data_IF_305869305412
#
_entry.id   IF_305869305412
#
_cell.length_a   1.000
_cell.length_b   1.000
_cell.length_c   1.000
_cell.angle_alpha   90.00
_cell.angle_beta   90.00
_cell.angle_gamma   90.00
#
_symmetry.space_group_name_H-M   'P 1'
#
loop_
_entity.id
_entity.type
_entity.pdbx_description
1 polymer ?
#
# COMPACT_ATOMS: atom_id res chain seq x y z
N UNK A 1 -17.99 -67.93 -7.27
CA UNK A 1 -18.65 -66.55 -7.10
C UNK A 1 -18.60 -65.78 -6.01
N UNK A 2 -17.66 -66.17 -4.83
CA UNK A 2 -17.70 -65.05 -3.91
C UNK A 2 -16.21 -64.32 -4.18
N UNK A 3 -14.98 -64.18 -5.09
CA UNK A 3 -14.23 -63.64 -5.59
C UNK A 3 -14.32 -61.97 -5.99
N UNK A 4 -15.33 -62.64 -6.75
CA UNK A 4 -16.16 -61.32 -7.79
C UNK A 4 -16.91 -60.41 -6.51
N UNK A 5 -17.42 -60.74 -5.86
CA UNK A 5 -18.71 -60.09 -4.73
C UNK A 5 -17.12 -59.51 -3.90
N UNK A 6 -16.28 -60.02 -3.59
CA UNK A 6 -15.07 -59.81 -2.44
C UNK A 6 -14.59 -58.43 -2.93
N UNK A 7 -13.98 -58.58 -4.35
CA UNK A 7 -13.58 -57.40 -5.32
C UNK A 7 -14.71 -56.23 -5.38
N UNK A 8 -15.74 -56.60 -5.77
CA UNK A 8 -16.91 -55.29 -6.14
C UNK A 8 -17.07 -54.31 -5.21
N UNK A 9 -17.01 -54.94 -3.53
CA UNK A 9 -17.45 -55.14 -2.14
C UNK A 9 -15.91 -54.18 -2.01
N UNK A 10 -14.97 -54.05 -2.27
CA UNK A 10 -13.73 -53.27 -1.94
C UNK A 10 -13.49 -52.44 -2.81
N UNK A 11 -13.93 -52.47 -4.03
CA UNK A 11 -14.37 -51.02 -5.06
C UNK A 11 -14.97 -50.32 -4.41
N UNK A 12 -16.36 -50.50 -4.10
CA UNK A 12 -17.15 -49.95 -3.47
C UNK A 12 -16.62 -49.04 -1.86
N UNK A 13 -16.30 -49.63 -0.88
CA UNK A 13 -15.22 -49.70 0.08
C UNK A 13 -14.55 -48.25 -0.54
N UNK A 14 -13.42 -48.69 -0.95
CA UNK A 14 -12.22 -47.82 -1.65
C UNK A 14 -13.09 -46.27 -2.14
N UNK A 15 -14.25 -46.05 -3.13
CA UNK A 15 -14.73 -45.38 -3.72
C UNK A 15 -15.55 -44.20 -2.33
N UNK A 16 -15.78 -45.01 -1.26
CA UNK A 16 -16.29 -44.26 -0.40
C UNK A 16 -15.47 -43.58 0.67
N UNK A 17 -14.09 -44.26 0.32
CA UNK A 17 -13.51 -43.50 1.45
C UNK A 17 -12.67 -42.44 0.74
N UNK A 18 -12.30 -42.78 -1.05
CA UNK A 18 -12.16 -41.76 -1.60
C UNK A 18 -13.06 -40.27 -1.49
N UNK A 19 -14.24 -40.68 -1.23
CA UNK A 19 -15.59 -39.55 -1.38
C UNK A 19 -15.00 -38.52 0.11
N UNK A 20 -15.37 -39.38 1.18
CA UNK A 20 -14.62 -38.54 2.20
C UNK A 20 -13.81 -38.37 2.50
N UNK A 21 -12.41 -38.73 1.92
CA UNK A 21 -11.06 -37.79 2.07
C UNK A 21 -11.07 -36.93 0.85
N UNK A 22 -12.33 -36.76 -0.20
CA UNK A 22 -11.93 -35.45 -0.69
C UNK A 22 -12.83 -34.64 0.14
N UNK A 23 -13.85 -35.08 1.25
CA UNK A 23 -14.76 -33.81 1.24
C UNK A 23 -13.96 -33.51 2.90
N UNK A 24 -13.22 -34.64 3.57
CA UNK A 24 -12.55 -33.56 4.74
C UNK A 24 -11.68 -32.58 4.20
N UNK A 25 -10.85 -32.90 2.96
CA UNK A 25 -9.84 -31.97 2.25
C UNK A 25 -10.59 -30.42 1.87
N UNK A 26 -11.91 -31.25 1.32
CA UNK A 26 -12.28 -29.72 0.76
C UNK A 26 -12.71 -29.06 1.94
N UNK A 27 -13.22 -29.60 3.10
CA UNK A 27 -13.89 -28.59 4.19
C UNK A 27 -12.87 -27.82 5.31
N UNK A 28 -11.32 -28.65 5.19
CA UNK A 28 -10.41 -28.15 5.56
C UNK A 28 -9.80 -26.75 5.14
N UNK A 29 -9.64 -26.89 3.81
CA UNK A 29 -9.69 -25.58 2.58
C UNK A 29 -10.48 -24.43 2.51
N UNK A 30 -11.87 -25.10 2.49
CA UNK A 30 -12.89 -23.99 2.47
C UNK A 30 -13.02 -23.40 4.36
N UNK A 31 -12.69 -23.79 4.99
CA UNK A 31 -12.72 -23.16 6.78
C UNK A 31 -11.63 -22.15 6.37
N UNK A 32 -10.57 -22.88 5.92
CA UNK A 32 -9.01 -21.82 5.77
C UNK A 32 -9.54 -20.62 4.66
N UNK A 33 -10.07 -21.05 3.66
CA UNK A 33 -10.70 -19.60 2.89
C UNK A 33 -11.30 -19.09 3.48
N UNK A 34 -12.11 -19.16 4.26
CA UNK A 34 -13.52 -18.65 4.95
C UNK A 34 -13.05 -17.81 6.06
N UNK A 35 -11.77 -18.49 6.91
CA UNK A 35 -11.52 -17.61 7.77
C UNK A 35 -10.60 -16.75 7.58
N UNK A 36 -9.52 -16.47 6.19
CA UNK A 36 -9.25 -15.81 5.63
C UNK A 36 -9.89 -14.39 5.07
N UNK A 37 -11.17 -15.13 3.83
CA UNK A 37 -11.81 -14.10 3.76
C UNK A 37 -12.51 -13.05 4.81
N UNK A 38 -12.71 -13.35 5.82
CA UNK A 38 -13.32 -12.88 7.04
C UNK A 38 -12.28 -12.10 7.47
N UNK A 39 -11.01 -12.52 7.89
CA UNK A 39 -9.93 -11.83 8.21
C UNK A 39 -9.60 -10.56 7.54
N UNK A 40 -9.71 -10.63 6.20
CA UNK A 40 -9.51 -9.92 5.03
C UNK A 40 -10.73 -8.58 5.00
N UNK A 41 -11.67 -8.81 4.58
CA UNK A 41 -12.96 -8.08 5.11
C UNK A 41 -13.02 -7.29 6.70
N UNK A 42 -12.51 -7.84 7.33
CA UNK A 42 -12.55 -7.38 8.66
C UNK A 42 -11.19 -6.07 8.72
N UNK A 43 -9.85 -6.62 8.28
CA UNK A 43 -8.99 -5.57 8.12
C UNK A 43 -9.43 -4.20 7.05
N UNK A 44 -10.31 -4.79 5.68
CA UNK A 44 -10.66 -3.61 5.07
C UNK A 44 -11.27 -2.50 5.28
N UNK A 45 -12.04 -2.78 6.29
CA UNK A 45 -13.19 -1.67 7.03
C UNK A 45 -12.11 -1.32 8.12
N UNK A 46 -11.50 -2.17 8.49
CA UNK A 46 -10.51 -1.16 9.75
C UNK A 46 -9.27 -0.22 8.80
N UNK A 47 -9.06 -0.30 7.86
CA UNK A 47 -8.04 0.57 6.50
C UNK A 47 -9.20 1.21 6.66
N UNK A 48 -10.19 1.17 6.16
CA UNK A 48 -10.90 2.31 5.40
C UNK A 48 -11.23 3.38 6.83
N UNK A 49 -11.51 2.95 7.65
CA UNK A 49 -11.76 3.74 9.54
C UNK A 49 -10.50 4.41 9.56
N UNK A 50 -9.60 3.74 9.55
CA UNK A 50 -8.02 4.63 9.70
C UNK A 50 -7.81 5.65 9.04
N UNK A 51 -7.91 5.27 7.44
CA UNK A 51 -7.80 6.31 6.04
C UNK A 51 -8.85 7.52 6.75
N UNK A 52 -10.65 7.40 7.19
CA UNK A 52 -10.88 7.99 7.01
C UNK A 52 -10.37 9.50 8.37
N UNK A 53 -10.14 8.44 9.59
CA UNK A 53 -9.62 9.08 10.39
C UNK A 53 -8.49 10.19 10.27
N UNK A 54 -7.08 9.72 9.35
CA UNK A 54 -6.31 10.85 8.82
C UNK A 54 -6.75 11.81 8.19
N UNK A 55 -7.88 11.47 7.69
CA UNK A 55 -8.55 12.59 6.69
C UNK A 55 -9.19 13.52 7.68
N UNK A 56 -9.69 13.04 8.62
CA UNK A 56 -10.20 13.95 9.49
C UNK A 56 -9.49 14.55 10.27
N UNK A 57 -8.72 14.32 10.94
CA UNK A 57 -7.32 15.04 11.74
C UNK A 57 -6.47 15.96 10.91
N UNK A 58 -6.13 15.87 9.45
CA UNK A 58 -5.58 16.60 8.53
C UNK A 58 -6.37 17.96 8.01
N UNK A 59 -7.90 17.58 8.32
CA UNK A 59 -8.81 18.64 8.25
C UNK A 59 -8.80 19.81 9.64
N UNK A 60 -8.51 18.63 10.63
CA UNK A 60 -8.36 19.35 12.33
C UNK A 60 -8.07 20.57 12.39
N UNK A 61 -8.46 21.74 12.68
CA UNK A 61 -7.01 22.99 12.82
C UNK A 61 -6.84 22.47 14.09
N UNK A 62 -7.15 22.30 15.34
CA UNK A 62 -6.94 21.81 16.71
C UNK A 62 -5.87 20.79 16.69
N UNK A 63 -4.93 21.43 17.06
CA UNK A 63 -3.32 20.30 17.25
C UNK A 63 -3.90 19.15 17.99
N UNK A 64 -4.49 19.34 19.13
CA UNK A 64 -4.54 18.04 20.58
C UNK A 64 -5.82 16.90 19.47
N UNK A 65 -6.87 17.31 19.51
CA UNK A 65 -7.85 17.06 18.31
C UNK A 65 -7.26 16.50 17.15
N UNK A 66 -6.87 16.64 16.48
CA UNK A 66 -5.94 16.10 15.40
C UNK A 66 -4.72 14.95 15.63
N UNK A 67 -3.95 15.40 16.58
CA UNK A 67 -3.39 14.49 17.20
C UNK A 67 -4.06 12.93 17.96
N UNK A 68 -5.10 13.48 18.61
CA UNK A 68 -5.99 12.37 19.02
C UNK A 68 -6.31 11.50 17.87
N UNK A 69 -7.14 12.27 16.98
CA UNK A 69 -7.32 11.56 15.78
C UNK A 69 -5.96 10.32 14.88
N UNK A 70 -4.88 11.33 14.71
CA UNK A 70 -3.80 9.96 14.26
C UNK A 70 -3.73 9.23 15.40
N UNK A 71 -3.73 9.40 17.11
CA UNK A 71 -3.23 7.92 17.41
C UNK A 71 -4.43 7.18 17.34
N UNK A 72 -5.58 7.17 17.31
CA UNK A 72 -6.52 6.48 16.80
C UNK A 72 -6.71 5.80 15.79
N UNK A 73 -5.65 6.49 14.87
CA UNK A 73 -5.89 6.18 13.49
C UNK A 73 -4.41 5.11 13.45
N UNK A 74 -3.47 5.21 14.44
CA UNK A 74 -2.15 4.56 14.51
C UNK A 74 -2.46 3.13 15.09
N UNK A 75 -3.65 3.00 16.01
CA UNK A 75 -3.98 1.92 16.41
C UNK A 75 -4.66 1.07 15.76
N UNK A 76 -5.67 1.67 15.31
CA UNK A 76 -6.25 0.71 13.98
C UNK A 76 -5.50 0.18 12.76
N UNK A 77 -4.30 1.24 12.57
CA UNK A 77 -3.58 0.54 11.70
C UNK A 77 -2.33 -0.89 12.13
N UNK A 78 -2.18 -0.71 13.54
CA UNK A 78 -1.24 -1.42 14.44
C UNK A 78 -2.35 -2.56 14.69
N UNK A 79 -3.62 -3.17 14.53
CA UNK A 79 -4.39 -3.88 14.54
C UNK A 79 -4.63 -4.45 13.08
N UNK A 80 -5.12 -3.81 11.69
CA UNK A 80 -4.57 -4.45 10.51
C UNK A 80 -3.23 -4.45 10.06
N UNK A 81 -2.23 -4.36 10.49
CA UNK A 81 -1.09 -5.24 10.64
C UNK A 81 -0.63 -6.61 11.01
N UNK A 82 -1.55 -6.63 12.51
CA UNK A 82 -1.06 -8.06 13.47
C UNK A 82 -2.11 -8.87 12.81
N UNK A 83 -2.95 -8.53 12.01
CA UNK A 83 -3.91 -9.72 11.04
C UNK A 83 -3.50 -9.64 9.79
N UNK A 84 -3.07 -8.85 9.26
CA UNK A 84 -2.25 -8.87 7.30
C UNK A 84 -0.94 -8.10 7.46
N UNK A 85 0.24 -8.94 8.11
CA UNK A 85 1.35 -8.18 8.11
C UNK A 85 1.75 -7.72 6.96
N UNK A 86 1.45 -8.78 6.05
CA UNK A 86 2.08 -8.63 4.52
C UNK A 86 1.42 -7.69 3.26
N UNK A 87 0.47 -7.10 4.30
CA UNK A 87 -0.21 -5.94 3.16
C UNK A 87 0.38 -4.44 3.65
N UNK A 88 1.04 -4.16 2.48
CA UNK A 88 1.58 -2.68 3.11
C UNK A 88 0.66 -1.85 3.11
N UNK A 89 -0.84 -1.81 2.79
CA UNK A 89 -1.68 -0.38 3.19
C UNK A 89 -1.70 -0.17 4.84
N UNK A 90 -1.69 -1.48 5.61
CA UNK A 90 -1.67 -1.10 7.10
C UNK A 90 -0.17 -0.23 7.34
N UNK A 91 0.26 -0.93 7.06
CA UNK A 91 1.79 0.11 7.69
C UNK A 91 2.46 1.21 6.44
N UNK A 92 1.31 1.90 5.36
CA UNK A 92 1.28 3.15 4.84
C UNK A 92 0.25 4.08 5.77
N UNK A 93 -0.45 3.59 6.03
CA UNK A 93 -1.12 4.55 7.11
C UNK A 93 -1.10 4.35 9.03
N UNK A 94 -0.19 3.32 8.90
CA UNK A 94 0.39 3.70 10.55
C UNK A 94 1.42 4.66 10.25
N UNK A 95 2.42 4.95 9.02
CA UNK A 95 3.23 6.19 8.10
C UNK A 95 2.58 7.24 8.47
N UNK A 96 1.49 7.57 7.98
CA UNK A 96 0.95 8.92 7.58
C UNK A 96 0.36 9.40 9.11
N UNK A 97 -0.18 8.54 9.75
CA UNK A 97 -0.35 8.39 11.51
C UNK A 97 0.45 9.16 11.95
N UNK A 98 1.47 8.24 12.30
CA UNK A 98 3.01 8.67 12.41
C UNK A 98 3.56 10.02 12.53
N UNK A 99 3.50 10.00 10.95
CA UNK A 99 3.89 12.19 10.13
C UNK A 99 2.99 12.74 11.22
N UNK A 100 1.40 12.71 10.90
CA UNK A 100 0.56 13.54 11.86
C UNK A 100 0.79 14.00 13.25
N UNK A 101 1.82 12.70 13.87
CA UNK A 101 2.46 12.72 15.05
C UNK A 101 3.31 13.43 15.20
N UNK A 102 3.81 14.06 14.26
CA UNK A 102 5.34 14.69 14.60
C UNK A 102 6.88 13.87 14.39
N UNK A 103 6.38 12.35 14.37
CA UNK A 103 7.05 11.19 14.25
C UNK A 103 7.83 10.73 13.37
N UNK A 104 8.40 11.79 12.32
CA UNK A 104 8.75 11.51 10.60
C UNK A 104 9.96 10.60 10.68
N UNK A 105 11.15 10.31 11.69
CA UNK A 105 11.78 9.19 11.70
C UNK A 105 11.01 7.51 11.91
N UNK A 106 10.09 7.46 12.47
CA UNK A 106 9.25 6.50 13.06
C UNK A 106 8.13 6.43 11.52
N UNK A 107 7.62 7.22 10.75
CA UNK A 107 7.20 7.29 9.79
C UNK A 107 7.59 7.17 8.47
N UNK A 108 8.98 7.03 8.44
CA UNK A 108 9.80 6.67 7.70
C UNK A 108 9.79 5.40 7.30
N UNK A 109 10.55 4.60 8.60
CA UNK A 109 10.91 3.40 8.41
C UNK A 109 9.55 2.59 7.83
N UNK A 110 8.62 3.11 8.54
CA UNK A 110 6.94 2.48 8.18
C UNK A 110 6.98 2.57 6.94
N UNK A 111 7.36 3.70 6.09
CA UNK A 111 7.56 3.65 4.43
C UNK A 111 8.14 3.14 3.87
N UNK A 112 8.92 2.70 4.02
CA UNK A 112 10.83 1.41 4.35
C UNK A 112 9.58 0.38 4.05
N UNK A 113 9.10 -0.47 5.34
CA UNK A 113 8.15 -1.57 5.38
C UNK A 113 7.58 -1.85 4.71
N UNK A 114 6.80 -0.99 4.47
CA UNK A 114 5.03 -0.91 3.32
C UNK A 114 5.86 -1.17 1.70
N UNK A 115 7.12 -0.91 1.41
CA UNK A 115 7.77 -0.72 0.04
C UNK A 115 8.47 -1.62 -0.09
N UNK A 116 8.73 -2.37 0.92
CA UNK A 116 9.55 -3.85 1.00
C UNK A 116 9.06 -5.07 0.44
N UNK A 117 9.76 -6.13 -0.09
CA UNK A 117 8.65 -7.15 -0.35
C UNK A 117 9.00 -8.23 0.97
N UNK A 118 7.85 -8.78 0.82
CA UNK A 118 6.62 -9.05 -0.60
C UNK A 118 5.35 -7.94 -0.29
N UNK A 119 5.17 -7.08 1.27
CA UNK A 119 4.03 -6.10 1.18
C UNK A 119 4.02 -5.12 -0.29
N UNK A 120 5.19 -4.69 -0.70
CA UNK A 120 5.36 -4.19 -2.15
C UNK A 120 3.94 -4.59 -2.77
N UNK A 121 3.89 -6.28 -3.02
CA UNK A 121 2.88 -6.48 -4.25
C UNK A 121 1.84 -6.53 -4.04
N UNK A 122 0.90 -6.27 -2.71
CA UNK A 122 -0.19 -5.89 -1.94
C UNK A 122 -0.37 -4.67 -3.07
N UNK A 123 0.07 -3.82 -3.33
CA UNK A 123 -0.24 -2.26 -3.82
C UNK A 123 -0.20 -2.58 -5.25
N UNK A 124 -1.52 -1.59 -5.92
CA UNK A 124 -1.76 -1.04 -7.29
C UNK A 124 -0.93 -0.18 -7.57
N UNK A 125 -0.54 -0.31 -9.17
CA UNK A 125 1.00 0.50 -9.60
C UNK A 125 0.81 2.13 -9.16
N UNK A 126 -0.69 2.23 -9.14
CA UNK A 126 -0.64 4.09 -8.70
C UNK A 126 -0.29 4.40 -7.51
N UNK A 127 -1.18 3.25 -6.22
CA UNK A 127 -0.89 3.44 -5.02
C UNK A 127 0.67 3.52 -4.85
N UNK A 128 1.44 2.47 -5.46
CA UNK A 128 2.71 2.27 -5.18
C UNK A 128 3.63 3.35 -5.83
N UNK A 129 3.24 4.23 -7.11
CA UNK A 129 3.52 5.86 -7.25
C UNK A 129 3.24 7.06 -5.90
N UNK A 130 2.03 6.60 -5.37
CA UNK A 130 1.95 7.90 -4.53
C UNK A 130 2.33 7.34 -3.52
N UNK A 131 2.81 6.13 -2.88
CA UNK A 131 3.71 5.84 -1.66
C UNK A 131 5.01 6.32 -1.54
N UNK A 132 5.71 6.02 -2.94
CA UNK A 132 7.03 6.47 -3.50
C UNK A 132 7.07 8.14 -3.25
N UNK A 133 6.04 8.80 -3.67
CA UNK A 133 6.32 10.40 -3.60
C UNK A 133 6.04 10.67 -1.76
N UNK A 134 5.26 10.17 -1.22
CA UNK A 134 5.02 10.72 0.18
C UNK A 134 6.45 10.28 0.61
N UNK A 135 7.10 9.04 0.50
CA UNK A 135 8.34 8.18 1.36
C UNK A 135 9.25 9.72 0.89
N UNK A 136 9.60 10.09 -0.68
CA UNK A 136 10.13 10.82 -0.76
C UNK A 136 9.98 12.57 0.12
N UNK A 137 9.08 13.07 0.07
CA UNK A 137 8.74 14.05 0.44
C UNK A 137 9.26 13.69 2.30
N UNK A 138 8.75 12.82 2.82
CA UNK A 138 9.54 12.54 4.35
C UNK A 138 10.80 11.82 4.51
N UNK A 139 11.74 11.79 3.28
CA UNK A 139 13.03 11.65 3.09
C UNK A 139 13.63 13.29 3.55
N UNK A 140 12.77 14.32 2.71
CA UNK A 140 13.31 15.51 2.38
C UNK A 140 13.12 16.14 3.59
N UNK A 141 11.82 15.90 4.38
CA UNK A 141 11.79 16.58 5.51
C UNK A 141 12.63 16.02 6.61
N UNK A 142 13.06 14.71 6.66
CA UNK A 142 13.80 14.67 8.30
C UNK A 142 14.96 15.34 7.86
N UNK A 143 16.09 14.58 6.64
CA UNK A 143 17.42 15.59 6.86
C UNK A 143 17.17 15.53 4.98
N UNK A 144 16.93 16.42 4.45
CA UNK A 144 17.01 17.15 2.97
C UNK A 144 18.39 17.21 2.11
N UNK A 145 19.25 17.23 3.12
CA UNK A 145 20.47 17.35 2.79
C UNK A 145 20.96 15.74 2.38
N UNK A 146 21.47 14.89 3.52
CA UNK A 146 21.66 13.70 3.26
C UNK A 146 20.71 12.43 2.50
N UNK A 147 19.37 12.92 2.32
CA UNK A 147 18.45 12.24 1.74
C UNK A 147 17.93 12.50 0.40
N UNK A 148 18.51 13.68 -0.37
CA UNK A 148 17.90 13.95 -1.34
C UNK A 148 18.28 13.33 -2.72
N UNK A 149 19.26 12.48 -2.58
CA UNK A 149 19.48 11.51 -3.65
C UNK A 149 18.56 10.58 -3.78
N UNK A 150 18.45 10.22 -2.49
CA UNK A 150 17.38 8.35 -2.08
C UNK A 150 15.73 8.88 -1.86
N UNK A 151 15.50 10.60 -2.44
CA UNK A 151 14.34 11.07 -2.45
C UNK A 151 14.09 11.52 -4.04
N UNK A 152 15.06 11.72 -5.22
CA UNK A 152 14.71 11.49 -6.50
C UNK A 152 15.06 9.95 -7.06
N UNK A 153 15.56 9.07 -6.42
CA UNK A 153 15.48 7.87 -7.14
C UNK A 153 13.98 7.27 -6.43
N UNK A 154 13.46 7.80 -5.57
CA UNK A 154 11.23 7.35 -5.63
C UNK A 154 10.64 8.08 -6.32
N UNK A 155 11.32 9.69 -6.41
CA UNK A 155 10.26 10.11 -7.43
C UNK A 155 10.39 10.04 -9.00
N UNK A 156 11.71 9.57 -9.56
CA UNK A 156 11.86 9.02 -10.79
C UNK A 156 11.38 7.52 -11.01
N UNK A 157 11.14 6.47 -9.77
CA UNK A 157 10.49 5.63 -9.79
C UNK A 157 8.87 5.89 -10.26
N UNK A 158 8.40 6.96 -9.00
CA UNK A 158 7.12 7.32 -9.22
C UNK A 158 6.52 7.73 -10.80
N UNK A 159 7.37 8.65 -11.11
CA UNK A 159 7.09 9.12 -12.31
C UNK A 159 7.35 7.87 -13.47
N UNK A 160 8.09 6.87 -13.44
CA UNK A 160 8.07 5.87 -14.19
C UNK A 160 6.64 5.00 -14.34
N UNK A 161 6.19 4.58 -13.13
CA UNK A 161 5.20 4.18 -12.66
C UNK A 161 3.92 5.06 -13.05
N UNK A 162 3.72 6.34 -13.53
CA UNK A 162 2.79 7.40 -13.67
C UNK A 162 1.58 6.84 -14.80
N UNK A 163 1.01 6.08 -13.94
CA UNK A 163 -0.22 5.82 -14.65
C UNK A 163 -1.78 6.03 -13.86
N UNK A 164 -2.05 6.99 -13.64
CA UNK A 164 -2.95 7.83 -13.37
C UNK A 164 -2.42 8.53 -11.97
N UNK A 165 -1.50 8.95 -11.45
CA UNK A 165 -1.34 9.73 -10.28
C UNK A 165 -0.67 10.97 -11.18
N UNK A 166 -0.91 12.28 -9.91
CA UNK A 166 -0.78 13.50 -10.00
C UNK A 166 1.01 13.55 -10.75
N UNK A 167 0.84 13.41 -12.09
CA UNK A 167 2.26 13.58 -12.89
C UNK A 167 3.01 14.59 -12.81
N UNK A 168 1.54 15.87 -12.85
CA UNK A 168 2.64 17.54 -12.80
C UNK A 168 3.42 17.41 -10.98
N UNK A 169 2.85 16.64 -10.57
CA UNK A 169 3.22 16.76 -8.49
C UNK A 169 4.75 16.19 -8.57
N UNK A 170 4.83 15.30 -9.12
CA UNK A 170 5.93 14.74 -9.46
C UNK A 170 7.27 15.00 -10.28
N UNK A 171 6.98 15.62 -11.37
CA UNK A 171 7.88 16.51 -11.90
C UNK A 171 8.24 17.89 -11.00
N UNK A 172 7.43 18.09 -10.42
CA UNK A 172 7.45 19.67 -9.39
C UNK A 172 8.05 19.09 -8.50
N UNK A 173 8.33 18.22 -7.87
CA UNK A 173 8.84 17.89 -6.61
C UNK A 173 10.52 17.46 -7.20
N UNK A 174 10.62 16.91 -8.31
CA UNK A 174 12.14 16.63 -8.89
C UNK A 174 12.63 17.55 -9.50
N UNK A 175 11.87 18.74 -9.54
CA UNK A 175 12.72 19.85 -10.32
C UNK A 175 12.84 20.44 -8.63
N UNK A 176 12.31 20.69 -7.83
CA UNK A 176 12.98 21.14 -6.45
C UNK A 176 13.93 20.94 -6.35
N UNK A 177 14.03 19.25 -6.42
CA UNK A 177 15.04 18.28 -5.51
C UNK A 177 16.93 18.53 -6.16
N UNK A 178 16.52 18.77 -8.19
CA UNK A 178 17.55 19.02 -9.26
C UNK A 178 17.98 20.02 -9.03
N UNK A 179 17.32 21.71 -8.67
CA UNK A 179 17.57 22.63 -8.47
C UNK A 179 18.80 22.80 -6.66
N UNK A 180 18.08 22.33 -6.04
CA UNK A 180 18.89 21.94 -4.69
C UNK A 180 20.12 21.14 -4.60
N UNK A 181 20.29 20.52 -5.53
CA UNK A 181 21.29 20.00 -6.30
C UNK A 181 22.47 20.69 -7.20
N UNK A 182 21.99 21.77 -7.77
CA UNK A 182 22.84 22.75 -8.65
C UNK A 182 22.34 22.05 -9.94
N UNK A 183 21.72 21.28 -10.61
CA UNK A 183 21.33 20.78 -11.89
C UNK A 183 20.33 21.43 -12.17
N UNK A 184 20.13 22.28 -13.25
CA UNK A 184 20.14 23.52 -13.55
C UNK A 184 19.16 23.07 -14.44
N UNK A 185 19.63 22.51 -15.67
CA UNK A 185 19.34 21.81 -16.85
C UNK A 185 18.09 20.71 -16.58
N UNK A 186 18.38 19.46 -15.61
CA UNK A 186 17.56 18.56 -15.05
C UNK A 186 16.36 19.67 -14.48
N UNK A 187 16.23 20.15 -13.44
CA UNK A 187 15.31 20.81 -13.45
C UNK A 187 14.38 21.69 -14.37
N UNK A 188 14.90 22.24 -14.93
CA UNK A 188 14.49 22.86 -16.24
C UNK A 188 13.32 21.87 -16.96
N UNK A 189 13.99 21.04 -17.42
CA UNK A 189 13.78 19.11 -17.64
C UNK A 189 12.21 19.19 -16.91
N UNK A 190 12.44 18.65 -15.74
CA UNK A 190 11.90 18.25 -14.90
C UNK A 190 9.77 19.38 -14.56
N UNK A 191 10.56 20.33 -14.68
CA UNK A 191 9.34 21.80 -14.51
C UNK A 191 8.72 21.70 -16.00
N UNK A 192 9.37 21.24 -17.55
CA UNK A 192 8.71 20.88 -18.36
C UNK A 192 7.59 19.98 -18.44
N UNK A 193 8.08 18.39 -18.29
CA UNK A 193 7.65 17.37 -18.09
C UNK A 193 6.47 17.93 -17.36
N UNK A 194 6.36 18.70 -15.92
CA UNK A 194 5.33 18.88 -15.17
C UNK A 194 4.46 19.43 -15.79
N UNK A 195 4.51 21.01 -16.90
CA UNK A 195 3.63 21.72 -17.45
C UNK A 195 3.27 21.02 -18.48
N UNK A 196 3.74 20.15 -19.20
CA UNK A 196 2.96 19.27 -19.90
C UNK A 196 2.20 18.20 -19.86
N UNK A 197 2.30 17.61 -18.72
CA UNK A 197 1.25 16.22 -17.70
C UNK A 197 0.25 17.15 -17.45
N UNK A 198 0.27 18.69 -16.90
CA UNK A 198 -0.55 19.35 -16.35
C UNK A 198 -1.51 19.83 -17.91
N UNK A 199 -1.08 20.47 -18.48
CA UNK A 199 -2.50 20.41 -20.53
C UNK A 199 -2.82 19.50 -20.04
N UNK A 200 -2.09 18.27 -20.56
CA UNK A 200 -2.56 16.96 -21.22
C UNK A 200 -3.31 16.42 -20.40
N UNK A 201 -3.45 16.74 -19.29
CA UNK A 201 -4.94 16.82 -18.14
C UNK A 201 -5.98 17.22 -18.29
N UNK A 202 -5.61 18.70 -18.61
CA UNK A 202 -6.84 19.59 -18.85
C UNK A 202 -7.40 20.41 -19.92
N UNK A 203 -6.94 19.00 -20.99
CA UNK A 203 -7.50 19.27 -22.39
C UNK A 203 -8.62 18.32 -22.04
N UNK A 204 -10.16 18.43 -22.66
CA UNK A 204 -10.82 17.52 -22.65
C UNK A 204 -10.65 15.98 -23.76
N UNK A 205 -10.98 15.12 -23.33
CA UNK A 205 -10.52 13.69 -24.11
C UNK A 205 -11.93 13.84 -24.77
N UNK A 206 -11.35 14.37 -25.85
CA UNK A 206 -12.72 14.35 -27.27
C UNK A 206 -13.12 13.13 -27.32
N UNK A 207 -14.96 12.91 -26.96
CA UNK A 207 -15.69 11.57 -27.16
C UNK A 207 -16.41 12.18 -28.48
#
# INVERSE_FOLDING_TARGET
>A
MDTDIIIKGAMVVLTLLMVLAVKKIAQKRLTKYRTKHRATLQTQRQLIQATRLIARARATPKKSQSQSLAKSALLEADDVIAISPDDAAGHIVRALALDLLGHQTAALKAFDTALTYPRLKSLEVGERADALVKRAEMKLAVNRRRRIDSAIEDLEEAARLAAGTDTARIFRLLGECYEFKGLEEKAQWAFNEGVKAQRSSAMPRDG
#
